data_IF_016447366703
#
_entry.id   IF_016447366703
#
_cell.length_a   1.000
_cell.length_b   1.000
_cell.length_c   1.000
_cell.angle_alpha   90.00
_cell.angle_beta   90.00
_cell.angle_gamma   90.00
#
_symmetry.space_group_name_H-M   'P 1'
#
loop_
_entity.id
_entity.type
_entity.pdbx_description
1 polymer ?
#
# COMPACT_ATOMS: atom_id res chain seq x y z
N UNK A 1 7.36 -11.99 12.36
CA UNK A 1 5.69 -10.48 12.01
C UNK A 1 6.48 -10.23 13.31
N UNK A 2 5.70 -9.23 13.18
CA UNK A 2 5.65 -8.06 14.27
C UNK A 2 3.81 -8.67 15.03
N UNK A 3 3.59 -8.64 16.13
CA UNK A 3 2.54 -8.89 16.94
C UNK A 3 1.05 -8.14 16.12
N UNK A 4 1.24 -7.00 15.46
CA UNK A 4 0.68 -5.79 15.74
C UNK A 4 0.85 -4.53 14.36
N UNK A 5 0.10 -5.02 13.40
CA UNK A 5 -0.09 -4.10 11.92
C UNK A 5 -0.73 -3.41 11.95
N UNK A 6 -0.22 -2.13 10.64
CA UNK A 6 -1.12 -0.62 10.69
C UNK A 6 -1.73 -1.39 9.25
N UNK A 7 -3.07 -1.60 9.05
CA UNK A 7 -3.97 -1.41 7.45
C UNK A 7 -4.08 -0.32 6.96
N UNK A 8 -3.76 -0.33 6.03
CA UNK A 8 -3.62 1.02 5.25
C UNK A 8 -5.37 1.24 4.12
N UNK A 9 -6.50 0.59 4.60
CA UNK A 9 -7.66 0.11 3.95
C UNK A 9 -7.97 1.73 4.27
N UNK A 10 -8.47 2.52 4.90
CA UNK A 10 -8.66 4.09 5.30
C UNK A 10 -7.86 4.70 5.53
N UNK A 11 -8.37 6.20 5.55
CA UNK A 11 -7.08 7.43 5.43
C UNK A 11 -5.81 7.44 4.61
N UNK A 12 -6.07 6.69 3.58
CA UNK A 12 -4.62 6.35 2.75
C UNK A 12 -5.07 6.65 0.94
N UNK A 13 -6.10 7.16 1.13
CA UNK A 13 -6.67 7.16 -0.38
C UNK A 13 -6.61 8.75 -0.73
N UNK A 14 -6.91 8.95 -1.71
CA UNK A 14 -6.96 10.64 -2.25
C UNK A 14 -7.77 11.70 -1.67
N UNK A 15 -9.34 10.99 -1.11
CA UNK A 15 -10.22 11.49 -0.04
C UNK A 15 -9.51 12.28 1.16
N UNK A 16 -8.21 11.97 1.79
CA UNK A 16 -7.93 11.98 2.92
C UNK A 16 -5.92 12.99 2.56
N UNK A 17 -6.03 13.99 3.05
CA UNK A 17 -5.01 14.95 3.20
C UNK A 17 -3.95 13.62 3.10
N UNK A 18 -2.78 13.64 2.15
CA UNK A 18 -1.75 13.03 2.40
C UNK A 18 -1.19 13.12 3.73
N UNK A 19 -1.10 14.20 4.01
CA UNK A 19 -0.31 15.01 5.64
C UNK A 19 -1.15 14.33 7.04
N UNK A 20 -2.21 13.96 6.76
CA UNK A 20 -2.67 12.98 7.63
C UNK A 20 -2.45 11.83 7.76
N UNK A 21 -2.38 11.28 6.16
CA UNK A 21 -2.31 9.81 6.27
C UNK A 21 -0.11 9.52 6.78
N UNK A 22 0.50 10.76 6.49
CA UNK A 22 2.18 10.81 6.88
C UNK A 22 1.80 10.71 8.60
N UNK A 23 0.93 11.51 9.07
CA UNK A 23 1.56 11.38 10.70
C UNK A 23 0.69 9.66 10.89
N UNK A 24 0.31 9.22 10.62
CA UNK A 24 -0.65 7.95 11.00
C UNK A 24 1.02 6.96 11.10
N UNK A 25 1.62 7.10 10.01
CA UNK A 25 2.42 6.23 9.44
C UNK A 25 3.83 6.67 10.62
N UNK A 26 3.63 7.63 10.72
CA UNK A 26 5.12 8.05 11.43
C UNK A 26 4.49 7.96 13.05
N UNK A 27 3.49 8.27 13.08
CA UNK A 27 2.95 7.57 14.83
C UNK A 27 3.20 6.31 15.08
N UNK A 28 3.06 5.39 13.96
CA UNK A 28 2.53 3.77 14.28
C UNK A 28 4.21 3.25 14.38
N UNK A 29 5.23 3.93 13.62
CA UNK A 29 6.58 3.76 13.47
C UNK A 29 6.92 4.04 14.91
N UNK A 30 6.50 5.10 15.05
CA UNK A 30 7.45 5.62 16.77
C UNK A 30 7.13 4.70 17.63
N UNK A 31 5.98 4.35 17.69
CA UNK A 31 5.10 3.36 18.68
C UNK A 31 5.80 1.93 18.41
N UNK A 32 6.87 2.08 17.61
CA UNK A 32 6.97 0.31 17.41
C UNK A 32 6.59 -0.63 15.94
N UNK A 33 5.05 -0.27 15.60
CA UNK A 33 4.94 -1.09 14.63
C UNK A 33 5.15 -0.72 12.83
N UNK A 34 6.09 -1.93 12.73
CA UNK A 34 6.90 -2.06 11.48
C UNK A 34 6.42 -2.42 10.43
N UNK A 35 5.20 -3.07 10.35
CA UNK A 35 3.72 -3.66 9.14
C UNK A 35 2.99 -3.30 9.04
N UNK A 36 3.50 -2.57 7.75
CA UNK A 36 2.36 -2.04 6.76
C UNK A 36 1.44 -2.92 6.10
N UNK A 37 -0.23 -2.89 5.96
CA UNK A 37 -0.96 -4.00 4.85
C UNK A 37 -1.76 -3.24 4.52
N UNK A 38 -1.58 -3.18 3.02
CA UNK A 38 -2.37 -2.66 1.81
C UNK A 38 -3.06 -3.69 0.91
N UNK A 39 -3.79 -3.01 0.40
CA UNK A 39 -4.02 -3.95 -0.97
C UNK A 39 -3.97 -3.22 -2.69
N UNK A 40 -4.11 -3.90 -3.36
CA UNK A 40 -3.67 -3.33 -4.47
C UNK A 40 -4.90 -2.15 -4.67
N UNK A 41 -6.19 -2.44 -4.27
CA UNK A 41 -7.25 -1.32 -4.47
C UNK A 41 -7.94 -0.99 -3.42
N UNK A 42 -6.76 -0.51 -2.79
CA UNK A 42 -7.08 0.47 -1.22
C UNK A 42 -7.22 1.88 -1.76
N UNK A 43 -8.10 2.23 -1.22
CA UNK A 43 -8.39 3.84 -1.89
C UNK A 43 -8.88 5.13 -0.98
N UNK A 44 -10.32 5.47 -1.63
CA UNK A 44 -10.74 5.25 -3.10
C UNK A 44 -9.34 6.45 -3.57
N UNK A 45 -9.45 6.47 -5.07
CA UNK A 45 -9.54 5.73 -5.89
C UNK A 45 -8.68 4.40 -5.91
N UNK A 46 -9.41 3.19 -6.46
CA UNK A 46 -8.43 2.02 -6.14
C UNK A 46 -6.99 2.02 -6.71
N UNK A 47 -6.05 1.60 -5.64
CA UNK A 47 -4.61 2.10 -6.11
C UNK A 47 -3.99 3.11 -5.57
N UNK A 48 -4.96 3.65 -4.82
CA UNK A 48 -4.42 5.57 -4.53
C UNK A 48 -3.88 5.17 -2.74
N UNK A 49 -3.99 4.37 -2.33
CA UNK A 49 -3.52 4.27 -0.95
C UNK A 49 -1.83 3.48 -1.26
N UNK A 50 -2.02 2.95 -2.28
CA UNK A 50 -0.29 2.09 -2.49
C UNK A 50 0.30 3.21 -2.95
N UNK A 51 -0.41 4.17 -3.50
CA UNK A 51 0.64 5.48 -4.54
C UNK A 51 0.84 6.21 -3.02
N UNK A 52 -0.04 6.81 -2.52
CA UNK A 52 0.37 7.59 -1.12
C UNK A 52 1.22 7.12 -0.15
N UNK A 53 1.06 6.19 -0.02
CA UNK A 53 1.73 5.40 1.12
C UNK A 53 3.34 4.88 0.35
N UNK A 54 3.33 4.93 -1.16
CA UNK A 54 5.07 4.80 -1.74
C UNK A 54 5.59 6.40 -1.69
N UNK A 55 5.03 7.49 -1.37
CA UNK A 55 5.40 8.74 -1.65
C UNK A 55 5.79 9.18 -0.18
N UNK A 56 5.24 8.57 0.62
CA UNK A 56 5.48 8.81 2.22
C UNK A 56 6.32 8.18 2.40
N UNK A 57 6.52 6.65 1.83
CA UNK A 57 7.63 5.96 2.25
C UNK A 57 9.39 6.42 1.48
N UNK A 58 8.94 6.81 0.37
CA UNK A 58 10.28 7.84 -0.74
C UNK A 58 10.93 8.60 0.33
N UNK A 59 9.78 9.54 0.69
CA UNK A 59 10.10 10.65 1.49
C UNK A 59 10.45 10.57 3.04
N UNK A 60 9.69 10.04 3.62
CA UNK A 60 9.93 9.53 5.02
C UNK A 60 11.32 9.03 5.83
N UNK A 61 10.53 7.74 4.95
CA UNK A 61 11.01 5.80 5.61
C UNK A 61 12.21 5.14 4.88
N UNK A 62 12.56 6.50 3.62
CA UNK A 62 13.07 5.04 2.58
C UNK A 62 14.67 4.72 3.46
N UNK A 63 15.41 5.54 4.50
CA UNK A 63 16.38 5.15 5.33
C UNK A 63 16.36 3.88 6.13
N UNK A 64 14.93 3.96 6.72
CA UNK A 64 14.44 2.76 7.74
C UNK A 64 14.06 1.31 6.42
N UNK A 65 13.81 1.55 5.22
CA UNK A 65 13.25 0.42 4.31
C UNK A 65 13.45 -1.09 4.78
N UNK A 66 15.23 -1.46 5.26
CA UNK A 66 15.09 -2.48 5.91
C UNK A 66 14.76 -2.97 7.03
N UNK A 67 14.17 -2.63 7.84
CA UNK A 67 13.37 -2.21 9.31
C UNK A 67 11.94 -2.55 8.56
N UNK A 68 11.31 -2.13 7.67
CA UNK A 68 9.41 -2.49 7.03
C UNK A 68 9.23 -3.85 6.73
N UNK A 69 7.99 -4.42 7.17
CA UNK A 69 7.30 -5.40 6.17
C UNK A 69 6.11 -4.61 5.42
N UNK A 70 6.29 -4.65 4.25
CA UNK A 70 5.40 -4.40 3.64
C UNK A 70 4.52 -5.30 3.14
N UNK A 71 3.40 -5.24 2.94
CA UNK A 71 2.28 -6.84 2.20
C UNK A 71 1.44 -5.94 1.90
N UNK A 72 1.47 -6.46 0.71
CA UNK A 72 -0.12 -6.12 -0.25
C UNK A 72 -0.35 -7.07 -1.15
N UNK A 73 -1.71 -7.03 -1.38
CA UNK A 73 -2.82 -8.05 -1.97
C UNK A 73 -3.39 -7.87 -3.33
N UNK A 74 -3.64 -8.68 -3.91
CA UNK A 74 -4.91 -8.37 -5.11
C UNK A 74 -5.52 -9.73 -5.14
N UNK A 75 -6.53 -9.55 -6.50
CA UNK A 75 -7.97 -10.56 -6.35
C UNK A 75 -9.51 -9.21 -6.71
N UNK A 76 -9.38 -8.02 -6.65
CA UNK A 76 -10.05 -7.11 -6.59
C UNK A 76 -10.04 -6.94 -8.01
N UNK A 77 -11.14 -6.25 -8.53
CA UNK A 77 -11.48 -5.23 -10.27
C UNK A 77 -10.33 -4.48 -10.44
N UNK A 78 -8.88 -4.45 -11.35
CA UNK A 78 -8.52 -3.19 -11.42
C UNK A 78 -9.08 -2.88 -12.37
N UNK A 79 -8.86 -3.48 -13.44
CA UNK A 79 -9.28 -2.76 -15.07
C UNK A 79 -10.50 -3.84 -15.38
N UNK A 80 -10.76 -3.30 -16.96
CA UNK A 80 -11.94 -3.88 -17.60
C UNK A 80 -11.34 -5.41 -18.36
N UNK A 81 -11.65 -5.96 -18.31
CA UNK A 81 -11.40 -7.65 -18.97
C UNK A 81 -10.45 -8.57 -18.75
N UNK A 82 -10.84 -9.44 -19.15
CA UNK A 82 -11.22 -10.95 -18.48
C UNK A 82 -9.72 -11.33 -17.60
N UNK A 83 -8.43 -10.46 -17.83
CA UNK A 83 -7.29 -10.43 -17.18
C UNK A 83 -7.42 -9.13 -15.76
N UNK A 84 -8.44 -8.17 -15.71
CA UNK A 84 -8.23 -7.19 -14.86
C UNK A 84 -9.09 -7.55 -12.92
N UNK A 85 -8.84 -8.59 -13.19
CA UNK A 85 -9.93 -9.15 -11.72
C UNK A 85 -9.15 -10.66 -11.57
N UNK A 86 -9.79 -10.56 -10.33
CA UNK A 86 -9.77 -11.94 -9.22
C UNK A 86 -7.98 -12.78 -9.19
N UNK A 87 -8.23 -13.98 -9.76
CA UNK A 87 -6.71 -14.96 -8.98
C UNK A 87 -5.90 -15.42 -10.38
N UNK A 88 -6.31 -14.90 -11.48
CA UNK A 88 -5.42 -15.49 -12.83
C UNK A 88 -3.98 -15.38 -12.56
N UNK A 89 -2.62 -16.14 -13.05
CA UNK A 89 -1.49 -16.06 -12.65
C UNK A 89 -0.99 -14.95 -13.94
N UNK A 90 -1.86 -14.72 -14.77
CA UNK A 90 -1.73 -13.32 -15.93
C UNK A 90 -1.99 -11.37 -14.47
N UNK A 91 -3.17 -11.72 -14.10
CA UNK A 91 -3.87 -10.91 -12.95
C UNK A 91 -2.62 -10.48 -12.13
N UNK A 92 -2.09 -11.25 -11.41
CA UNK A 92 -1.13 -11.49 -10.20
C UNK A 92 0.07 -11.11 -10.37
N UNK A 93 0.76 -11.63 -11.74
CA UNK A 93 1.94 -11.23 -12.09
C UNK A 93 1.42 -9.64 -12.30
N UNK A 94 0.41 -8.93 -13.39
CA UNK A 94 0.13 -7.39 -13.82
C UNK A 94 0.03 -7.01 -12.44
N UNK A 95 -0.59 -6.91 -11.11
CA UNK A 95 -0.86 -6.67 -10.23
C UNK A 95 0.48 -6.19 -8.92
N UNK A 96 1.29 -7.24 -9.14
CA UNK A 96 1.72 -7.22 -8.48
C UNK A 96 3.23 -6.01 -9.10
N UNK A 97 3.64 -6.35 -10.31
CA UNK A 97 4.34 -5.08 -11.23
C UNK A 97 3.60 -3.57 -10.99
N UNK A 98 2.30 -3.35 -10.69
CA UNK A 98 1.69 -2.21 -10.78
C UNK A 98 2.08 -2.07 -9.20
N UNK A 99 2.06 -2.78 -8.43
CA UNK A 99 2.11 -2.34 -6.83
C UNK A 99 3.17 -1.88 -6.71
N UNK A 100 4.15 -2.52 -7.08
CA UNK A 100 5.74 -2.12 -7.13
C UNK A 100 5.72 -0.88 -7.89
N UNK A 101 5.50 -0.48 -9.18
CA UNK A 101 5.54 0.83 -9.69
C UNK A 101 4.55 2.16 -8.83
N UNK A 102 3.50 1.39 -8.00
CA UNK A 102 2.51 2.68 -6.84
C UNK A 102 3.35 2.87 -5.43
N UNK A 103 4.07 1.89 -5.04
CA UNK A 103 4.89 1.94 -3.78
C UNK A 103 6.09 2.21 -3.69
N UNK A 104 7.12 2.06 -5.06
CA UNK A 104 8.11 2.50 -5.27
C UNK A 104 8.78 1.77 -4.71
N UNK A 105 8.62 0.29 -4.79
CA UNK A 105 9.87 -0.89 -4.26
C UNK A 105 10.14 -1.45 -5.30
#
# INVERSE_FOLDING_TARGET
MPAISLGLWHNFGDTTLIENSRQLLQRAFDLGITHFDLANNYGPPPGSAERNFGRILQEDFLPWRDELIISTKAGYTMWEGPYGDWGSRKYLLASLDQSLKRTGL
#
